data_IF_074009925101
#
_entry.id   IF_074009925101
#
_cell.length_a   1.000
_cell.length_b   1.000
_cell.length_c   1.000
_cell.angle_alpha   90.00
_cell.angle_beta   90.00
_cell.angle_gamma   90.00
#
_symmetry.space_group_name_H-M   'P 1'
#
loop_
_entity.id
_entity.type
_entity.pdbx_description
1 polymer ?
#
# COMPACT_ATOMS: atom_id res chain seq x y z
N UNK A 1 -10.36 18.44 -6.81
CA UNK A 1 -9.65 19.20 -5.88
C UNK A 1 -7.69 19.67 -6.22
N UNK A 2 -7.21 18.18 -5.84
CA UNK A 2 -6.23 18.14 -6.06
C UNK A 2 -5.43 18.71 -7.35
N UNK A 3 -5.95 17.85 -8.48
CA UNK A 3 -5.29 18.14 -9.78
C UNK A 3 -5.61 19.50 -10.69
N UNK A 4 -6.53 20.06 -9.80
CA UNK A 4 -6.78 21.54 -10.05
C UNK A 4 -5.79 22.56 -9.42
N UNK A 5 -5.27 22.33 -8.47
CA UNK A 5 -4.25 23.26 -7.70
C UNK A 5 -2.55 22.84 -8.48
N UNK A 6 -2.38 21.58 -8.75
CA UNK A 6 -1.52 20.97 -9.52
C UNK A 6 -1.19 21.75 -11.05
N UNK A 7 -2.14 21.98 -11.37
CA UNK A 7 -2.52 22.60 -12.60
C UNK A 7 -2.75 24.16 -12.37
N UNK A 8 -3.13 24.50 -11.80
CA UNK A 8 -2.56 26.45 -11.11
C UNK A 8 -1.35 26.40 -11.19
N UNK A 9 -0.50 25.74 -9.80
CA UNK A 9 0.94 25.40 -9.84
C UNK A 9 1.72 25.33 -10.60
N UNK A 10 1.20 24.27 -12.13
CA UNK A 10 2.18 24.51 -13.23
C UNK A 10 2.06 25.62 -13.90
N UNK A 11 1.07 26.21 -14.08
CA UNK A 11 0.52 27.55 -14.81
C UNK A 11 1.44 28.56 -14.26
N UNK A 12 1.63 28.84 -12.89
CA UNK A 12 1.83 29.92 -12.13
C UNK A 12 3.57 30.18 -12.53
N UNK A 13 3.82 28.54 -12.30
CA UNK A 13 5.55 27.85 -12.27
C UNK A 13 6.04 28.22 -13.81
N UNK A 14 5.06 28.21 -14.92
CA UNK A 14 5.32 28.50 -16.47
C UNK A 14 5.94 30.25 -16.59
N UNK A 15 4.71 30.81 -16.34
CA UNK A 15 4.02 31.86 -16.52
C UNK A 15 5.95 33.16 -15.54
N UNK A 16 5.93 32.49 -14.33
CA UNK A 16 7.05 33.16 -13.73
C UNK A 16 8.21 32.84 -14.27
N UNK A 17 8.73 31.67 -15.01
CA UNK A 17 9.83 31.55 -15.76
C UNK A 17 10.18 32.05 -16.99
N UNK A 18 8.91 32.21 -17.36
CA UNK A 18 9.02 33.08 -18.77
C UNK A 18 9.60 34.25 -18.99
N UNK A 19 8.93 34.83 -17.42
CA UNK A 19 9.24 36.53 -16.58
C UNK A 19 10.57 36.80 -16.59
N UNK A 20 11.48 35.57 -16.11
CA UNK A 20 12.51 35.81 -16.09
C UNK A 20 13.35 35.32 -17.39
N UNK A 21 12.97 35.56 -18.68
CA UNK A 21 13.63 35.09 -19.76
C UNK A 21 13.90 33.88 -19.89
N UNK A 22 13.81 32.59 -19.12
CA UNK A 22 14.10 31.27 -19.39
C UNK A 22 13.12 30.57 -20.71
N UNK A 23 14.39 29.85 -21.56
CA UNK A 23 13.77 29.55 -22.58
C UNK A 23 12.68 28.72 -22.44
N UNK A 24 11.69 28.80 -23.30
CA UNK A 24 10.46 28.11 -23.13
C UNK A 24 10.30 26.53 -23.19
N UNK A 25 11.23 25.45 -24.12
CA UNK A 25 12.15 24.65 -23.95
C UNK A 25 12.26 24.07 -22.01
N UNK A 26 13.30 25.09 -21.51
CA UNK A 26 13.71 24.93 -20.34
C UNK A 26 12.81 25.33 -19.15
N UNK A 27 12.00 26.30 -19.46
CA UNK A 27 10.83 26.12 -18.74
C UNK A 27 9.99 25.42 -18.46
N UNK A 28 9.59 24.34 -19.19
CA UNK A 28 8.72 23.35 -19.67
C UNK A 28 9.39 22.27 -18.59
N UNK A 29 10.60 21.91 -18.91
CA UNK A 29 11.55 20.93 -18.40
C UNK A 29 11.86 20.81 -16.68
N UNK A 30 12.00 22.28 -16.46
CA UNK A 30 11.82 22.61 -14.96
C UNK A 30 10.40 22.52 -14.04
N UNK A 31 9.25 22.93 -14.66
CA UNK A 31 7.83 22.54 -14.16
C UNK A 31 7.61 21.22 -14.34
N UNK A 32 8.13 20.29 -15.14
CA UNK A 32 7.88 19.18 -15.56
C UNK A 32 8.41 18.80 -14.06
N UNK A 33 9.69 18.90 -13.90
CA UNK A 33 10.87 18.81 -12.61
C UNK A 33 9.84 18.66 -11.23
N UNK A 34 9.61 20.11 -11.12
CA UNK A 34 8.77 21.07 -9.94
C UNK A 34 7.77 19.97 -9.73
N UNK A 35 6.90 19.05 -10.58
CA UNK A 35 5.18 18.73 -10.70
C UNK A 35 5.92 17.12 -10.47
N UNK A 36 7.04 16.97 -10.93
CA UNK A 36 7.26 15.25 -10.02
C UNK A 36 7.38 15.44 -8.77
N UNK A 37 7.95 16.50 -8.49
CA UNK A 37 8.83 16.50 -7.00
C UNK A 37 7.91 16.72 -6.02
N UNK A 38 6.68 17.47 -6.51
CA UNK A 38 5.47 17.78 -5.50
C UNK A 38 4.25 16.60 -5.35
N UNK A 39 4.51 15.70 -6.79
CA UNK A 39 3.57 14.53 -6.66
C UNK A 39 3.92 13.90 -5.28
N UNK A 40 5.33 13.47 -5.48
CA UNK A 40 6.28 12.42 -4.74
C UNK A 40 6.17 13.23 -3.22
N UNK A 41 6.39 14.62 -2.92
CA UNK A 41 5.85 15.06 -1.50
C UNK A 41 4.70 14.75 -1.13
N UNK A 42 3.42 14.95 -1.90
CA UNK A 42 2.11 14.45 -1.61
C UNK A 42 1.84 13.18 -1.25
N UNK A 43 2.20 12.49 -2.07
CA UNK A 43 2.89 10.89 -1.73
C UNK A 43 3.08 10.72 -0.70
N UNK A 44 4.45 11.23 -0.23
CA UNK A 44 5.10 10.43 1.17
C UNK A 44 4.04 10.97 2.13
N UNK A 45 3.69 12.44 2.09
CA UNK A 45 2.53 13.36 3.61
C UNK A 45 1.48 12.16 3.91
N UNK A 46 0.31 11.83 2.50
CA UNK A 46 -1.00 11.00 2.79
C UNK A 46 -0.22 10.07 3.23
N UNK A 47 1.09 9.00 3.07
CA UNK A 47 1.59 7.65 2.88
C UNK A 47 1.62 7.83 4.85
N UNK A 48 3.13 8.87 5.12
CA UNK A 48 3.01 9.12 6.52
C UNK A 48 1.66 9.38 7.48
N UNK A 49 0.77 9.81 7.26
CA UNK A 49 -0.76 10.33 7.60
C UNK A 49 -1.42 8.75 8.28
N UNK A 50 -1.27 8.02 6.91
CA UNK A 50 -1.98 6.68 7.09
C UNK A 50 -0.64 5.94 8.28
N UNK A 51 -0.22 6.17 7.88
CA UNK A 51 1.10 5.36 8.88
C UNK A 51 0.72 5.55 10.64
N UNK A 52 0.80 7.15 10.97
CA UNK A 52 0.30 7.55 11.89
C UNK A 52 -0.19 7.37 12.58
N UNK A 53 -1.85 6.97 11.56
CA UNK A 53 -3.50 6.81 12.41
C UNK A 53 -3.05 4.99 12.93
N UNK A 54 -2.41 4.19 12.77
CA UNK A 54 -2.21 2.63 12.89
C UNK A 54 -1.37 2.91 14.01
N UNK A 55 0.28 3.27 14.06
CA UNK A 55 1.25 3.21 14.91
C UNK A 55 1.25 4.24 15.90
N UNK A 56 0.93 5.07 15.87
CA UNK A 56 1.30 6.40 16.78
C UNK A 56 -0.64 6.57 17.10
N UNK A 57 -1.30 6.83 16.78
CA UNK A 57 -2.89 6.83 17.14
C UNK A 57 -3.71 6.23 17.48
N UNK A 58 -3.21 4.71 17.26
CA UNK A 58 -3.68 3.15 17.44
C UNK A 58 -5.28 3.46 17.08
N UNK A 59 -5.70 4.21 16.05
CA UNK A 59 -7.00 3.96 15.22
C UNK A 59 -7.16 3.43 14.25
N UNK A 60 -7.58 2.47 13.88
CA UNK A 60 -7.85 1.32 12.98
C UNK A 60 -9.04 1.89 12.44
N UNK A 61 -9.57 2.70 12.80
CA UNK A 61 -11.13 2.80 12.16
C UNK A 61 -11.25 4.19 11.15
N UNK A 62 -10.28 4.88 11.91
CA UNK A 62 -9.93 6.33 10.93
C UNK A 62 -8.68 5.71 10.06
N UNK A 63 -7.81 4.44 10.26
CA UNK A 63 -6.93 4.38 9.06
C UNK A 63 -8.22 3.77 7.76
N UNK A 64 -8.95 2.75 8.17
CA UNK A 64 -9.96 2.16 7.52
C UNK A 64 -10.48 3.39 6.53
N UNK A 65 -11.30 4.05 7.28
CA UNK A 65 -11.78 5.10 6.10
C UNK A 65 -10.66 6.28 5.21
N UNK A 66 -9.37 6.00 5.80
CA UNK A 66 -8.12 6.80 4.50
C UNK A 66 -8.14 5.70 3.76
N UNK A 67 -7.99 4.75 3.71
CA UNK A 67 -7.99 3.40 2.76
C UNK A 67 -9.44 3.64 1.92
N UNK A 68 -10.85 3.33 2.47
CA UNK A 68 -12.10 3.70 1.61
C UNK A 68 -11.78 4.81 0.39
N UNK A 69 -11.87 6.26 1.25
CA UNK A 69 -11.55 7.03 0.23
C UNK A 69 -10.45 7.23 -0.41
N UNK A 70 -9.35 6.35 -0.43
CA UNK A 70 -7.94 6.47 -1.59
C UNK A 70 -8.88 5.39 -2.39
N UNK A 71 -9.46 4.54 -2.21
CA UNK A 71 -10.21 2.90 -2.96
C UNK A 71 -10.96 3.74 -4.28
N UNK A 72 -11.89 4.34 -3.34
CA UNK A 72 -12.69 4.99 -4.32
C UNK A 72 -12.48 6.49 -5.73
N UNK A 73 -10.92 6.55 -5.58
CA UNK A 73 -10.14 7.50 -6.25
C UNK A 73 -9.34 6.28 -7.51
N UNK A 74 -8.96 4.95 -7.28
CA UNK A 74 -8.36 4.18 -7.47
C UNK A 74 -9.17 2.50 -7.84
N UNK A 75 -10.69 2.78 -7.89
CA UNK A 75 -11.06 1.31 -7.95
C UNK A 75 -11.04 0.89 -9.47
N UNK A 76 -10.80 1.82 -10.29
CA UNK A 76 -10.24 1.06 -11.90
C UNK A 76 -8.91 0.62 -11.98
N UNK A 77 -8.29 0.58 -10.90
CA UNK A 77 -6.69 0.01 -10.99
C UNK A 77 -6.55 -1.38 -10.45
N UNK A 78 -6.45 -2.35 -10.73
CA UNK A 78 -6.92 -3.45 -9.88
C UNK A 78 -5.69 -3.99 -8.90
N UNK A 79 -4.36 -3.71 -9.56
CA UNK A 79 -3.51 -3.54 -9.39
C UNK A 79 -3.15 -2.90 -7.69
N UNK A 80 -3.66 -1.53 -7.48
CA UNK A 80 -3.76 -0.54 -6.32
C UNK A 80 -4.99 -1.51 -5.59
N UNK A 81 -6.47 -1.78 -5.74
CA UNK A 81 -7.34 -2.44 -4.88
C UNK A 81 -6.60 -3.66 -4.37
N UNK A 82 -5.90 -4.64 -5.10
CA UNK A 82 -5.51 -5.71 -4.91
C UNK A 82 -4.59 -5.23 -3.11
N UNK A 83 -3.79 -4.17 -3.35
CA UNK A 83 -3.09 -3.72 -2.26
C UNK A 83 -3.66 -2.72 -1.49
N UNK A 84 -4.91 -2.45 -1.66
CA UNK A 84 -5.51 -1.59 -0.48
C UNK A 84 -6.24 -2.93 0.13
N UNK A 85 -6.56 -3.81 0.17
CA UNK A 85 -7.71 -4.96 0.07
C UNK A 85 -6.06 -5.79 1.26
N UNK A 86 -5.01 -5.50 0.88
CA UNK A 86 -4.12 -6.42 1.88
C UNK A 86 -4.11 -5.08 3.04
N UNK A 87 -4.23 -4.37 2.88
CA UNK A 87 -4.15 -3.70 4.03
C UNK A 87 -5.85 -2.65 4.78
N UNK A 88 -6.54 -3.05 4.08
CA UNK A 88 -7.88 -3.24 4.74
C UNK A 88 -7.93 -4.74 6.21
N UNK A 89 -7.61 -5.63 5.13
CA UNK A 89 -7.24 -7.15 5.95
C UNK A 89 -6.84 -6.65 7.39
N UNK A 90 -5.68 -5.65 7.19
CA UNK A 90 -4.57 -5.74 8.55
C UNK A 90 -5.23 -5.02 9.81
N UNK A 91 -6.17 -3.67 8.97
CA UNK A 91 -7.04 -2.83 9.61
C UNK A 91 -8.02 -3.50 10.13
N UNK A 92 -8.92 -4.17 9.47
CA UNK A 92 -9.82 -5.53 10.41
C UNK A 92 -9.13 -6.35 11.18
N UNK A 93 -8.52 -6.79 11.03
CA UNK A 93 -7.72 -7.88 12.42
C UNK A 93 -7.43 -7.16 13.37
N UNK A 94 -7.01 -5.57 13.36
CA UNK A 94 -6.92 -4.79 14.58
C UNK A 94 -7.94 -4.44 14.97
N UNK A 95 -8.71 -4.61 14.39
CA UNK A 95 -10.46 -4.44 14.84
C UNK A 95 -10.82 -5.71 15.87
N UNK A 96 -10.54 -6.76 15.49
CA UNK A 96 -10.80 -8.42 16.23
C UNK A 96 -11.52 -8.60 14.67
N UNK A 97 -11.75 -7.87 13.34
CA UNK A 97 -12.53 -8.70 12.78
C UNK A 97 -12.03 -9.80 11.71
N UNK A 98 -11.57 -10.66 11.88
CA UNK A 98 -10.74 -11.47 10.89
C UNK A 98 -11.38 -12.03 9.97
N UNK A 99 -12.87 -12.46 9.92
CA UNK A 99 -13.59 -13.13 9.19
C UNK A 99 -13.60 -11.52 8.18
N UNK A 100 -13.63 -10.60 8.22
CA UNK A 100 -13.98 -9.68 6.96
C UNK A 100 -12.49 -9.29 6.46
N UNK A 101 -11.38 -9.54 7.87
CA UNK A 101 -10.04 -9.44 7.05
C UNK A 101 -9.73 -10.75 5.78
N UNK A 102 -10.23 -11.77 6.25
CA UNK A 102 -10.37 -13.05 5.72
C UNK A 102 -10.81 -12.62 4.10
N UNK A 103 -11.76 -11.96 4.06
CA UNK A 103 -13.08 -11.80 2.89
C UNK A 103 -12.09 -10.80 1.99
N UNK A 104 -11.80 -9.98 1.91
CA UNK A 104 -10.40 -8.95 1.97
C UNK A 104 -9.21 -9.62 1.01
N UNK A 105 -8.87 -10.57 1.52
CA UNK A 105 -7.50 -11.48 1.12
C UNK A 105 -7.80 -12.67 0.34
N UNK A 106 -9.25 -13.37 0.29
CA UNK A 106 -9.56 -14.17 -0.40
C UNK A 106 -10.44 -13.89 -1.99
N UNK A 107 -10.64 -12.44 -1.98
CA UNK A 107 -10.97 -11.37 -2.99
C UNK A 107 -9.87 -10.78 -3.49
N UNK A 108 -8.71 -11.30 -3.12
CA UNK A 108 -7.62 -10.87 -4.17
C UNK A 108 -6.98 -11.38 -5.42
N UNK A 109 -6.85 -10.96 -6.91
CA UNK A 109 -6.26 -11.60 -7.60
C UNK A 109 -4.81 -11.80 -7.29
N UNK A 110 -4.05 -13.31 -7.50
CA UNK A 110 -2.89 -13.08 -6.59
C UNK A 110 -1.56 -12.45 -7.88
N UNK A 111 -2.41 -12.42 -9.43
CA UNK A 111 -1.30 -12.00 -10.15
C UNK A 111 -0.86 -10.44 -9.98
N UNK A 112 -1.46 -9.60 -9.46
CA UNK A 112 -1.27 -8.34 -8.54
C UNK A 112 -0.20 -8.31 -7.82
N UNK A 113 -0.50 -9.31 -7.18
CA UNK A 113 0.96 -9.34 -5.93
C UNK A 113 2.23 -9.77 -6.40
N UNK A 114 3.33 -9.37 -5.42
CA UNK A 114 4.61 -10.08 -6.15
C UNK A 114 5.66 -10.13 -5.10
N UNK A 115 6.64 -11.27 -5.07
CA UNK A 115 7.31 -11.54 -4.17
C UNK A 115 8.49 -10.33 -4.02
N UNK A 116 8.48 -9.79 -5.08
CA UNK A 116 9.63 -8.84 -5.40
C UNK A 116 9.48 -7.39 -4.46
N UNK A 117 8.17 -7.27 -4.42
CA UNK A 117 7.86 -5.78 -3.66
C UNK A 117 7.32 -6.46 -1.90
N UNK A 118 7.75 -7.44 -1.73
CA UNK A 118 7.00 -7.90 -0.10
C UNK A 118 5.43 -8.27 -0.48
N UNK A 119 5.28 -8.11 -1.33
CA UNK A 119 2.88 -7.66 -0.96
C UNK A 119 2.89 -9.35 -1.06
N UNK A 120 3.04 -10.01 -1.95
CA UNK A 120 2.53 -11.46 -1.81
C UNK A 120 3.37 -11.70 -0.43
N UNK A 121 4.26 -11.47 0.37
CA UNK A 121 4.46 -11.88 1.78
C UNK A 121 3.63 -11.72 3.14
N UNK A 122 3.59 -10.04 2.68
CA UNK A 122 2.65 -9.47 3.29
C UNK A 122 0.95 -10.21 3.53
N UNK A 123 0.55 -10.31 2.24
CA UNK A 123 -1.05 -11.15 2.37
C UNK A 123 -0.61 -12.86 2.55
N UNK A 124 0.29 -13.07 2.73
CA UNK A 124 0.21 -14.67 3.30
C UNK A 124 0.12 -14.63 4.42
N UNK A 125 1.53 -13.66 5.19
CA UNK A 125 0.87 -13.49 6.75
C UNK A 125 0.00 -13.28 7.25
N UNK A 126 -0.96 -12.35 6.60
CA UNK A 126 -2.36 -11.56 6.93
C UNK A 126 -3.10 -13.00 6.99
N UNK A 127 -3.22 -13.65 6.05
CA UNK A 127 -4.05 -14.87 5.69
C UNK A 127 -3.96 -15.97 6.60
N UNK A 128 -2.77 -16.41 7.00
CA UNK A 128 -2.40 -17.79 7.95
C UNK A 128 -2.51 -17.04 9.48
N UNK A 129 -2.99 -15.62 9.27
CA UNK A 129 -3.45 -15.06 10.92
C UNK A 129 -4.71 -15.28 10.99
N UNK A 130 -5.04 -15.06 10.05
CA UNK A 130 -6.95 -15.07 10.02
C UNK A 130 -7.23 -16.39 9.93
N UNK A 131 -6.75 -17.04 9.04
CA UNK A 131 -7.21 -18.70 9.42
C UNK A 131 -6.85 -19.31 10.74
N UNK A 132 -5.99 -18.98 11.66
CA UNK A 132 -5.50 -19.34 12.86
C UNK A 132 -6.80 -18.91 13.90
N UNK A 133 -7.06 -17.51 13.57
CA UNK A 133 -7.78 -17.00 14.88
C UNK A 133 -9.42 -17.23 14.23
N UNK A 134 -9.51 -17.53 12.95
CA UNK A 134 -10.64 -18.58 13.12
C UNK A 134 -11.20 -20.36 12.90
N UNK A 135 -9.91 -20.60 13.75
CA UNK A 135 -10.02 -21.76 14.03
C UNK A 135 -9.60 -22.79 13.08
N UNK A 136 -9.53 -22.05 11.62
CA UNK A 136 -8.69 -22.92 10.98
C UNK A 136 -7.53 -23.36 10.08
N UNK A 137 -7.08 -24.40 11.33
CA UNK A 137 -5.74 -24.55 11.69
C UNK A 137 -4.88 -25.09 10.80
N UNK A 138 -5.80 -26.18 9.87
CA UNK A 138 -5.00 -27.14 8.90
C UNK A 138 -4.36 -26.10 7.18
N UNK A 139 -5.59 -25.23 7.29
CA UNK A 139 -5.00 -24.17 5.85
C UNK A 139 -3.91 -23.02 6.15
N UNK A 140 -4.24 -22.74 7.67
CA UNK A 140 -3.09 -22.04 7.79
C UNK A 140 -1.43 -22.40 8.10
N UNK A 141 -1.56 -23.80 8.62
CA UNK A 141 -0.26 -24.81 8.78
C UNK A 141 -0.24 -24.56 7.44
N UNK A 142 -0.46 -25.42 6.16
CA UNK A 142 -0.17 -25.74 4.97
C UNK A 142 0.53 -24.47 4.38
N UNK A 143 -0.13 -23.18 4.46
CA UNK A 143 0.59 -22.20 4.20
C UNK A 143 1.78 -21.01 4.76
N UNK A 144 1.63 -22.10 5.97
CA UNK A 144 3.05 -21.59 6.81
C UNK A 144 4.20 -21.99 6.37
N UNK A 145 3.81 -23.40 6.02
CA UNK A 145 4.96 -24.60 5.77
C UNK A 145 5.70 -24.69 4.26
N UNK A 146 4.14 -24.22 3.30
CA UNK A 146 4.95 -23.91 2.35
C UNK A 146 5.21 -23.01 1.60
N UNK A 147 4.19 -21.04 1.52
CA UNK A 147 4.26 -19.98 1.10
C UNK A 147 5.28 -19.73 1.81
N UNK A 148 4.55 -19.43 3.65
CA UNK A 148 5.73 -19.09 4.15
C UNK A 148 7.30 -19.02 4.21
N UNK A 149 7.63 -19.99 4.11
CA UNK A 149 9.06 -20.84 4.09
C UNK A 149 9.38 -20.64 2.55
N UNK A 150 9.10 -20.55 1.88
CA UNK A 150 9.77 -19.90 0.75
C UNK A 150 9.58 -18.56 0.03
N UNK A 151 8.41 -17.48 0.61
CA UNK A 151 8.80 -16.26 0.50
C UNK A 151 9.50 -15.39 1.55
N UNK A 152 9.86 -15.99 2.50
CA UNK A 152 10.43 -15.52 4.09
C UNK A 152 12.06 -15.20 3.35
N UNK A 153 12.32 -13.69 3.70
CA UNK A 153 13.95 -13.41 3.40
C UNK A 153 14.81 -14.25 4.07
N UNK A 154 14.86 -14.66 5.38
CA UNK A 154 15.29 -15.75 6.24
C UNK A 154 15.48 -17.07 6.16
N UNK A 155 14.68 -17.66 4.75
CA UNK A 155 14.46 -19.15 4.71
C UNK A 155 15.52 -20.51 5.09
N UNK A 156 16.56 -19.69 4.68
CA UNK A 156 17.79 -20.59 5.11
C UNK A 156 18.36 -20.83 6.65
N UNK A 157 17.72 -19.72 6.97
CA UNK A 157 17.73 -19.52 8.92
C UNK A 157 16.71 -20.32 9.52
N UNK A 158 15.52 -20.09 9.05
CA UNK A 158 14.52 -20.79 9.39
C UNK A 158 14.41 -22.51 9.17
N UNK A 159 14.80 -22.70 8.19
CA UNK A 159 15.44 -24.22 8.02
C UNK A 159 16.05 -25.00 9.08
N UNK A 160 17.23 -24.26 9.48
CA UNK A 160 17.77 -25.13 10.64
C UNK A 160 17.49 -25.17 11.87
N UNK A 161 16.38 -24.13 12.30
CA UNK A 161 15.51 -24.13 13.67
C UNK A 161 14.58 -25.61 14.06
N UNK A 162 13.83 -25.84 12.58
CA UNK A 162 13.53 -27.10 12.42
C UNK A 162 14.32 -28.46 12.58
N UNK A 163 15.01 -28.40 12.73
CA UNK A 163 15.99 -29.40 12.76
C UNK A 163 17.48 -29.89 13.69
N UNK A 164 16.97 -28.64 14.63
CA UNK A 164 17.12 -28.73 15.80
C UNK A 164 16.26 -29.16 17.22
#
# INVERSE_FOLDING_TARGET
MLYIVFFIIALASMIILLYFNVNIIMSFLITFIILMVMNYIVGYIISKKRRKALDSDCDPERYLKMLDNHGKRHNNKPIIVSYLAVNRAAGHMLLGDYQTAKEYLEGIDHSYLSEKNGSLLAYTINLILCYYELGEIEKAEILYETSLVRLCPFGSRLKKCWRA
#
